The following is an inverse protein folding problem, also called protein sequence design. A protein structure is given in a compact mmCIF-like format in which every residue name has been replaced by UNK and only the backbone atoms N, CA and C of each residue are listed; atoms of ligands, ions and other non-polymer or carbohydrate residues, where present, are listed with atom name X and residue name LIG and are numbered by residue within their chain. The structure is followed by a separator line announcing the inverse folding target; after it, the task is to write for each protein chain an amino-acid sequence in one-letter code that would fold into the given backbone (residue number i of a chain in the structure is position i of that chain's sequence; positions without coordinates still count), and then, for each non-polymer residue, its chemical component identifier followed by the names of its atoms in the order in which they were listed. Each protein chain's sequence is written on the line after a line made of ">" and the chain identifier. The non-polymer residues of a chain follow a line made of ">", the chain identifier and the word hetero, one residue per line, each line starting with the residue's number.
data_IF_032100552340
#
_entry.id   IF_032100552340
#
_cell.length_a   1.000
_cell.length_b   1.000
_cell.length_c   1.000
_cell.angle_alpha   90.00
_cell.angle_beta   90.00
_cell.angle_gamma   90.00
#
_symmetry.space_group_name_H-M   'P 1'
#
loop_
_entity.id
_entity.type
_entity.pdbx_description
1 polymer ?
#
# COMPACT_ATOMS: atom_id res chain seq x y z
N UNK A 1 -7.78 2.02 28.00
CA UNK A 1 -8.27 2.75 26.30
C UNK A 1 -6.99 3.37 26.15
N UNK A 2 -6.17 3.63 26.51
CA UNK A 2 -5.43 4.71 26.02
C UNK A 2 -3.69 3.82 25.17
N UNK A 3 -3.38 2.52 25.34
CA UNK A 3 -2.85 1.69 24.76
C UNK A 3 -2.86 1.68 23.41
N UNK A 4 -4.87 1.32 22.87
CA UNK A 4 -4.75 1.29 21.79
C UNK A 4 -5.06 2.69 20.60
N UNK A 5 -5.20 3.52 21.39
CA UNK A 5 -5.13 4.87 20.44
C UNK A 5 -3.71 5.05 20.61
N UNK A 6 -2.75 5.01 21.11
CA UNK A 6 -1.29 5.25 21.25
C UNK A 6 -0.69 4.27 19.68
N UNK A 7 -1.45 3.55 19.65
CA UNK A 7 -1.07 1.96 18.56
C UNK A 7 -1.26 2.88 17.49
N UNK A 8 -2.90 3.17 17.43
CA UNK A 8 -3.57 3.76 16.15
C UNK A 8 -2.43 4.76 15.68
N UNK A 9 -1.86 5.91 16.98
CA UNK A 9 -1.47 7.07 16.40
C UNK A 9 -0.33 6.76 15.90
N UNK A 10 0.88 5.70 16.06
CA UNK A 10 1.58 5.22 16.12
C UNK A 10 1.91 4.66 14.44
N UNK A 11 1.04 3.60 13.85
CA UNK A 11 0.39 3.52 12.99
C UNK A 11 -0.01 4.50 11.95
N UNK A 12 -0.33 5.89 12.04
CA UNK A 12 -0.62 6.49 11.26
C UNK A 12 0.40 7.47 11.01
N UNK A 13 1.36 7.69 12.01
CA UNK A 13 2.87 8.21 11.84
C UNK A 13 3.38 7.39 11.25
N UNK A 14 3.81 6.24 11.22
CA UNK A 14 4.03 5.40 10.36
C UNK A 14 3.73 5.15 8.51
N UNK A 15 2.45 5.19 8.34
CA UNK A 15 2.31 5.04 6.79
C UNK A 15 2.55 6.67 6.82
N UNK A 16 2.05 8.43 7.32
CA UNK A 16 2.70 9.32 6.84
C UNK A 16 4.49 9.43 6.38
N UNK A 17 4.92 8.76 7.24
CA UNK A 17 6.50 8.78 6.94
C UNK A 17 6.97 7.75 5.59
N UNK A 18 5.84 6.68 5.48
CA UNK A 18 6.68 5.89 4.52
C UNK A 18 5.66 6.54 3.15
N UNK A 19 4.76 7.41 2.92
CA UNK A 19 4.44 7.76 2.04
C UNK A 19 5.04 9.41 1.78
N UNK A 20 5.50 9.99 2.48
CA UNK A 20 6.78 11.07 2.63
C UNK A 20 8.09 10.86 1.96
N UNK A 21 8.78 9.81 2.47
CA UNK A 21 9.83 8.58 1.98
C UNK A 21 9.52 8.00 0.81
N UNK A 22 8.54 7.52 0.25
CA UNK A 22 8.74 6.83 -1.29
C UNK A 22 8.26 7.59 -1.83
N UNK A 23 7.50 8.93 -1.76
CA UNK A 23 6.86 9.54 -3.32
C UNK A 23 7.14 11.31 -2.71
N UNK A 24 7.65 11.41 -4.06
CA UNK A 24 7.74 13.16 -3.93
C UNK A 24 7.02 13.92 -4.02
N UNK A 25 5.71 13.63 -4.87
CA UNK A 25 4.20 14.33 -4.62
C UNK A 25 3.02 12.93 -3.79
N UNK A 26 2.38 13.23 -3.49
CA UNK A 26 1.16 12.70 -3.07
C UNK A 26 0.10 12.90 -3.14
N UNK A 27 -0.76 12.15 -3.97
CA UNK A 27 -2.32 12.58 -4.44
C UNK A 27 -2.99 11.65 -4.17
N UNK A 28 -4.50 12.75 -3.59
CA UNK A 28 -5.31 12.05 -3.01
C UNK A 28 -6.23 11.17 -4.22
N UNK A 29 -6.21 11.42 -5.65
CA UNK A 29 -6.67 10.45 -6.16
C UNK A 29 -6.13 8.62 -6.09
N UNK A 30 -5.33 8.86 -5.77
CA UNK A 30 -3.79 7.45 -5.48
C UNK A 30 -3.85 6.99 -3.93
N UNK A 31 -4.67 7.73 -3.17
CA UNK A 31 -4.28 7.87 -1.79
C UNK A 31 -4.65 5.77 -1.18
N UNK A 32 -6.07 5.24 -2.04
CA UNK A 32 -6.12 3.84 -1.91
C UNK A 32 -4.93 2.82 -2.46
N UNK A 33 -4.42 3.42 -3.21
CA UNK A 33 -3.84 2.68 -4.08
C UNK A 33 -2.10 2.60 -2.99
N UNK A 34 -1.95 3.93 -2.30
CA UNK A 34 -1.00 4.23 -1.67
C UNK A 34 -0.64 3.52 -0.11
N UNK A 35 -2.33 3.51 0.01
CA UNK A 35 -2.28 2.87 1.78
C UNK A 35 -2.46 1.33 1.23
N UNK A 36 -2.97 0.64 0.03
CA UNK A 36 -2.54 -0.95 -0.12
C UNK A 36 -1.53 -1.36 -0.46
N UNK A 37 -0.34 0.19 -1.01
CA UNK A 37 0.87 -0.78 -1.19
C UNK A 37 1.74 -1.05 -0.06
N UNK A 38 1.51 0.22 1.07
CA UNK A 38 1.75 0.54 2.44
C UNK A 38 1.94 -0.75 3.37
N UNK A 39 0.14 -1.18 3.15
CA UNK A 39 -0.20 -2.36 4.21
C UNK A 39 0.37 -3.80 3.40
N UNK A 40 0.49 -3.77 2.19
CA UNK A 40 1.29 -4.71 1.44
C UNK A 40 2.62 -5.11 2.20
N UNK A 41 3.37 -3.77 2.08
CA UNK A 41 4.87 -3.76 2.39
C UNK A 41 5.25 -4.25 3.93
N UNK A 42 3.99 -3.58 4.73
CA UNK A 42 4.12 -3.36 5.96
C UNK A 42 3.76 -4.88 6.76
N UNK A 43 2.73 -5.55 6.24
CA UNK A 43 2.53 -6.87 6.59
C UNK A 43 3.67 -7.68 6.41
N UNK A 44 4.50 -7.02 5.18
CA UNK A 44 5.75 -8.58 4.78
C UNK A 44 7.55 -7.86 5.59
N UNK A 45 7.22 -6.79 6.19
CA UNK A 45 8.67 -6.37 6.67
C UNK A 45 9.67 -7.11 7.01
N UNK A 46 9.35 -8.47 8.07
CA UNK A 46 9.99 -9.18 8.54
C UNK A 46 10.60 -10.43 7.25
N UNK A 47 10.04 -10.45 6.26
CA UNK A 47 10.34 -11.01 5.51
C UNK A 47 10.16 -10.62 3.68
N UNK A 48 11.42 -9.99 3.35
CA UNK A 48 11.31 -9.03 2.71
C UNK A 48 11.77 -9.74 1.01
N UNK A 49 12.29 -10.73 1.33
CA UNK A 49 12.92 -11.83 0.53
C UNK A 49 11.63 -12.39 -0.69
N UNK A 50 10.86 -13.12 0.46
CA UNK A 50 9.84 -13.71 -0.06
C UNK A 50 8.54 -12.42 -0.79
N UNK A 51 8.57 -11.55 -0.71
CA UNK A 51 7.97 -10.17 -0.86
C UNK A 51 7.46 -10.07 -2.04
N UNK A 52 9.02 -9.93 -2.76
CA UNK A 52 9.18 -9.81 -4.34
C UNK A 52 8.99 -11.39 -5.22
N UNK A 53 8.81 -12.61 -4.38
CA UNK A 53 8.58 -13.83 -5.38
C UNK A 53 7.18 -13.99 -5.33
N UNK A 54 6.43 -13.62 -4.39
CA UNK A 54 4.93 -13.58 -4.05
C UNK A 54 4.54 -12.40 -5.01
N UNK A 55 4.94 -11.12 -5.08
CA UNK A 55 4.24 -10.21 -6.20
C UNK A 55 4.60 -10.79 -7.79
N UNK A 56 5.66 -11.41 -7.78
CA UNK A 56 5.75 -12.22 -9.71
C UNK A 56 4.82 -13.35 -9.22
N UNK A 57 4.51 -13.82 -8.38
CA UNK A 57 3.76 -15.25 -8.69
C UNK A 57 2.23 -14.53 -8.74
N UNK A 58 1.50 -13.38 -8.29
CA UNK A 58 0.47 -12.62 -8.17
C UNK A 58 0.53 -12.36 -9.77
N UNK A 59 1.32 -11.49 -9.87
CA UNK A 59 1.38 -10.67 -11.48
C UNK A 59 1.42 -11.65 -12.12
N UNK A 60 1.89 -13.06 -12.48
CA UNK A 60 1.74 -14.39 -13.50
C UNK A 60 0.35 -14.66 -13.24
N UNK A 61 -0.35 -14.49 -12.31
CA UNK A 61 -1.73 -15.24 -12.35
C UNK A 61 -2.72 -14.27 -12.60
N UNK A 62 -2.37 -13.26 -12.29
CA UNK A 62 -3.84 -11.99 -12.65
C UNK A 62 -3.66 -11.72 -13.98
N UNK A 63 -4.86 -12.15 -14.98
CA UNK A 63 -4.95 -11.33 -16.46
C UNK A 63 -4.83 -9.97 -16.17
N UNK A 64 -3.96 -9.52 -17.46
CA UNK A 64 -3.35 -8.31 -17.83
C UNK A 64 -4.57 -7.29 -17.92
N UNK A 65 -4.04 -6.10 -16.80
CA UNK A 65 -5.56 -5.07 -16.88
C UNK A 65 -5.14 -4.19 -17.54
N UNK A 66 -5.86 -3.64 -18.36
CA UNK A 66 -5.75 -2.48 -19.56
C UNK A 66 -5.64 -1.40 -18.51
N UNK A 67 -4.83 0.06 -18.91
CA UNK A 67 -4.81 0.71 -17.39
C UNK A 67 -6.40 1.74 -17.36
N UNK A 68 -7.00 1.73 -18.38
CA UNK A 68 -8.68 2.19 -18.39
C UNK A 68 -9.26 1.69 -17.09
N UNK A 69 -9.21 0.52 -17.12
CA UNK A 69 -9.58 -0.53 -16.02
C UNK A 69 -9.38 -0.49 -14.60
N UNK A 70 -7.74 -0.41 -14.67
CA UNK A 70 -7.33 -0.19 -13.24
C UNK A 70 -7.47 1.12 -12.58
N UNK A 71 -7.18 1.80 -13.05
CA UNK A 71 -8.02 3.35 -12.62
C UNK A 71 -9.49 3.15 -12.54
N UNK A 72 -10.45 2.15 -12.37
CA UNK A 72 -11.64 1.84 -11.93
C UNK A 72 -11.94 2.14 -10.33
N UNK A 73 -10.44 1.62 -9.81
CA UNK A 73 -10.33 1.16 -8.59
C UNK A 73 -9.74 2.57 -8.11
N UNK A 74 -9.78 3.45 -8.46
CA UNK A 74 -9.51 4.93 -8.06
C UNK A 74 -10.85 5.53 -8.00
N UNK A 75 -11.83 5.38 -8.53
CA UNK A 75 -12.87 6.30 -8.67
C UNK A 75 -14.27 5.96 -7.92
N UNK A 76 -13.95 4.85 -6.85
CA UNK A 76 -14.63 4.32 -5.87
C UNK A 76 -14.61 4.67 -4.68
N UNK A 77 -13.41 5.81 -4.67
CA UNK A 77 -13.13 6.83 -3.39
C UNK A 77 -13.09 8.31 -3.61
#
# INVERSE_FOLDING_TARGET
>A
MDKVFKWVNAMIGNVKNALHGTYHHVSTRHLPRYLAEFCYRFNRRFDLHKMVNRLAFAAVRTPPMPQRLLKLAEVRW
#
